data_IF_320931318297
#
_entry.id   IF_320931318297
#
_cell.length_a   1.000
_cell.length_b   1.000
_cell.length_c   1.000
_cell.angle_alpha   90.00
_cell.angle_beta   90.00
_cell.angle_gamma   90.00
#
_symmetry.space_group_name_H-M   'P 1'
#
loop_
_entity.id
_entity.type
_entity.pdbx_description
1 polymer ?
#
# COMPACT_ATOMS: atom_id res chain seq x y z
N UNK A 1 -30.04 -9.95 13.05
CA UNK A 1 -28.60 -9.83 13.42
C UNK A 1 -28.23 -9.23 12.17
N UNK A 2 -28.35 -9.39 10.97
CA UNK A 2 -27.60 -8.89 10.18
C UNK A 2 -28.18 -7.53 9.78
N UNK A 3 -29.27 -6.89 9.89
CA UNK A 3 -29.72 -5.54 9.94
C UNK A 3 -28.98 -4.90 11.02
N UNK A 4 -28.87 -4.77 12.56
CA UNK A 4 -28.69 -4.29 13.17
C UNK A 4 -27.06 -4.60 13.65
N UNK A 5 -26.15 -5.67 12.76
CA UNK A 5 -24.56 -5.65 13.08
C UNK A 5 -24.22 -5.59 11.51
N UNK A 6 -24.28 -4.87 10.59
CA UNK A 6 -24.40 -4.90 9.16
C UNK A 6 -22.91 -4.86 8.66
N UNK A 7 -22.13 -4.51 9.80
CA UNK A 7 -20.52 -4.77 9.61
C UNK A 7 -19.95 -6.40 10.09
N UNK A 8 -20.48 -7.10 10.52
CA UNK A 8 -20.43 -8.41 10.80
C UNK A 8 -20.52 -9.85 9.82
N UNK A 9 -21.55 -8.81 8.91
CA UNK A 9 -22.03 -10.02 7.57
C UNK A 9 -21.62 -9.55 6.29
N UNK A 10 -20.49 -10.58 5.56
CA UNK A 10 -20.70 -10.37 4.15
C UNK A 10 -21.73 -10.57 3.24
N UNK A 11 -21.56 -10.18 2.01
CA UNK A 11 -22.56 -9.68 1.48
C UNK A 11 -22.29 -10.73 0.23
N UNK A 12 -23.27 -11.53 -0.52
CA UNK A 12 -23.28 -12.37 -1.40
C UNK A 12 -22.66 -12.35 -2.78
N UNK A 13 -22.07 -12.84 -3.74
CA UNK A 13 -21.86 -12.68 -4.92
C UNK A 13 -22.61 -11.96 -5.62
N UNK A 14 -24.17 -11.78 -5.94
CA UNK A 14 -25.08 -11.44 -6.48
C UNK A 14 -25.35 -10.21 -5.98
N UNK A 15 -25.12 -9.49 -4.27
CA UNK A 15 -25.52 -8.44 -4.14
C UNK A 15 -23.84 -7.42 -4.90
N UNK A 16 -23.17 -7.90 -4.10
CA UNK A 16 -21.59 -7.03 -4.77
C UNK A 16 -21.92 -6.93 -6.11
N UNK A 17 -22.22 -7.50 -7.35
CA UNK A 17 -22.56 -7.06 -8.50
C UNK A 17 -23.36 -5.90 -9.20
N UNK A 18 -24.72 -5.86 -7.87
CA UNK A 18 -25.43 -4.13 -8.00
C UNK A 18 -24.55 -3.42 -7.37
N UNK A 19 -23.83 -3.73 -6.23
CA UNK A 19 -23.23 -2.72 -6.10
C UNK A 19 -22.62 -1.83 -6.87
N UNK A 20 -21.35 -2.63 -7.58
CA UNK A 20 -20.49 -2.18 -8.78
C UNK A 20 -21.27 -1.50 -9.88
N UNK A 21 -22.45 -1.55 -9.78
CA UNK A 21 -23.18 -1.08 -10.91
C UNK A 21 -23.62 0.55 -10.71
N UNK A 22 -23.94 0.40 -9.23
CA UNK A 22 -25.02 1.54 -8.65
C UNK A 22 -23.72 2.27 -7.84
N UNK A 23 -22.85 2.06 -7.08
CA UNK A 23 -21.88 2.86 -6.17
C UNK A 23 -21.04 3.98 -6.66
N UNK A 24 -20.60 5.03 -5.73
CA UNK A 24 -19.86 5.57 -6.11
C UNK A 24 -18.38 5.16 -5.25
N UNK A 25 -17.61 5.65 -6.38
CA UNK A 25 -15.77 4.73 -6.66
C UNK A 25 -14.81 5.55 -5.39
N UNK A 26 -14.80 5.88 -4.27
CA UNK A 26 -14.47 6.87 -3.30
C UNK A 26 -12.66 6.81 -3.11
N UNK A 27 -11.88 7.71 -4.08
CA UNK A 27 -10.64 6.86 -3.92
C UNK A 27 -9.51 8.06 -2.76
N UNK A 28 -8.72 7.19 -1.90
CA UNK A 28 -8.13 8.38 -0.62
C UNK A 28 -6.33 7.99 -1.51
N UNK A 29 -5.93 9.15 -1.28
CA UNK A 29 -4.51 10.08 -1.69
C UNK A 29 -3.84 9.29 -1.90
N UNK A 30 -3.68 8.13 -1.24
CA UNK A 30 -2.51 6.59 -1.13
C UNK A 30 -2.89 6.35 -2.45
N UNK A 31 -3.89 6.08 -2.86
CA UNK A 31 -4.35 5.02 -4.21
C UNK A 31 -3.59 5.85 -5.47
N UNK A 32 -3.74 7.34 -5.76
CA UNK A 32 -3.78 7.81 -6.68
C UNK A 32 -1.72 8.31 -6.69
N UNK A 33 -1.19 8.19 -5.21
CA UNK A 33 0.25 8.07 -4.97
C UNK A 33 0.58 6.99 -5.39
N UNK A 34 0.31 5.66 -5.73
CA UNK A 34 0.59 4.40 -6.30
C UNK A 34 0.81 4.43 -7.24
N UNK A 35 0.22 4.98 -8.60
CA UNK A 35 0.23 5.10 -9.73
C UNK A 35 1.38 5.34 -10.62
N UNK A 36 2.00 6.42 -9.06
CA UNK A 36 3.82 6.70 -9.37
C UNK A 36 4.96 5.91 -9.56
N UNK A 37 4.40 4.56 -8.40
CA UNK A 37 5.03 3.80 -8.43
C UNK A 37 4.69 2.00 -8.99
N UNK A 38 3.98 2.27 -10.03
CA UNK A 38 3.98 1.34 -11.03
C UNK A 38 4.62 1.40 -12.08
N UNK A 39 4.71 0.14 -13.34
CA UNK A 39 5.52 0.47 -14.34
C UNK A 39 4.25 1.39 -15.28
N UNK A 40 4.56 1.78 -16.46
CA UNK A 40 4.03 2.59 -17.13
C UNK A 40 2.78 1.75 -17.74
N UNK A 41 2.97 0.42 -18.16
CA UNK A 41 1.82 -0.71 -18.08
C UNK A 41 0.59 -0.62 -17.31
N UNK A 42 1.30 -0.60 -15.98
CA UNK A 42 -0.09 -0.66 -14.97
C UNK A 42 -0.44 0.39 -14.51
N UNK A 43 -0.23 1.61 -14.86
CA UNK A 43 -0.03 2.66 -14.55
C UNK A 43 -1.30 3.46 -15.52
N UNK A 44 -0.86 2.84 -16.97
CA UNK A 44 -2.07 3.09 -17.59
C UNK A 44 -3.11 1.91 -17.47
N UNK A 45 -3.04 0.93 -17.59
CA UNK A 45 -4.13 -0.23 -16.75
C UNK A 45 -5.01 0.57 -16.04
N UNK A 46 -4.81 0.99 -15.00
CA UNK A 46 -5.27 1.49 -13.61
C UNK A 46 -6.06 2.83 -14.34
N UNK A 47 -4.85 3.85 -14.96
CA UNK A 47 -6.10 4.85 -15.41
C UNK A 47 -6.84 4.65 -16.31
N UNK A 48 -7.26 3.84 -17.25
CA UNK A 48 -8.19 3.17 -17.95
C UNK A 48 -9.38 3.21 -17.05
N UNK A 49 -9.23 2.20 -16.11
CA UNK A 49 -10.39 1.60 -15.05
C UNK A 49 -11.07 2.93 -14.97
N UNK A 50 -10.01 4.13 -14.44
CA UNK A 50 -10.67 5.05 -13.22
C UNK A 50 -11.14 5.71 -15.03
N UNK A 51 -10.71 5.81 -16.45
CA UNK A 51 -11.67 6.58 -16.82
C UNK A 51 -13.11 5.79 -17.11
N UNK A 52 -12.94 4.18 -17.44
CA UNK A 52 -14.26 3.38 -17.43
C UNK A 52 -15.49 4.05 -16.64
N UNK A 53 -15.31 4.19 -15.09
CA UNK A 53 -15.84 4.61 -14.27
C UNK A 53 -15.80 5.62 -13.73
N UNK A 54 -15.48 6.68 -14.97
CA UNK A 54 -14.89 8.27 -14.33
C UNK A 54 -16.64 8.88 -13.99
N UNK A 55 -17.43 8.28 -14.77
CA UNK A 55 -18.87 9.12 -14.03
C UNK A 55 -19.57 9.18 -12.39
N UNK A 56 -18.92 7.94 -11.70
CA UNK A 56 -19.13 7.35 -10.53
C UNK A 56 -17.49 7.22 -9.70
N UNK A 57 -16.58 8.20 -10.25
CA UNK A 57 -16.32 8.39 -9.16
C UNK A 57 -15.95 9.30 -8.48
N UNK A 58 -15.34 9.57 -6.86
CA UNK A 58 -15.23 10.97 -6.16
C UNK A 58 -13.87 10.68 -5.54
N UNK A 59 -13.72 12.14 -4.87
CA UNK A 59 -12.39 11.97 -3.83
C UNK A 59 -12.77 12.80 -3.22
N UNK A 60 -12.63 13.13 -1.85
CA UNK A 60 -12.41 13.74 -0.73
C UNK A 60 -11.44 14.88 -1.44
N UNK A 61 -11.91 16.53 -0.57
CA UNK A 61 -10.89 17.37 -0.84
C UNK A 61 -9.82 17.12 0.31
N UNK A 62 -9.99 16.59 1.44
CA UNK A 62 -8.67 15.97 1.96
C UNK A 62 -7.55 15.41 1.28
N UNK A 63 -8.23 14.49 0.63
CA UNK A 63 -7.11 13.24 0.18
C UNK A 63 -6.92 13.94 -1.33
N UNK A 64 -7.22 14.63 -1.74
CA UNK A 64 -6.75 15.71 -3.13
C UNK A 64 -5.07 16.67 -2.61
N UNK A 65 -5.44 17.19 -1.20
CA UNK A 65 -4.34 18.26 -0.63
C UNK A 65 -3.16 17.21 -0.48
N UNK A 66 -3.66 15.76 0.48
CA UNK A 66 -2.65 14.89 1.05
C UNK A 66 -1.88 13.92 -0.61
N UNK A 67 -2.72 14.10 -1.49
CA UNK A 67 -2.05 13.31 -3.26
C UNK A 67 -1.25 15.11 -3.14
N UNK A 68 -1.32 16.19 -3.52
CA UNK A 68 -0.73 17.03 -4.12
C UNK A 68 0.29 17.41 -3.00
N UNK A 69 0.55 17.26 -1.82
CA UNK A 69 1.78 17.65 -0.74
C UNK A 69 2.33 16.37 -0.73
N UNK A 70 1.83 14.88 -1.29
CA UNK A 70 3.40 13.97 -0.95
C UNK A 70 3.44 13.59 -2.59
N UNK A 71 2.93 13.86 -3.63
CA UNK A 71 3.15 13.41 -4.78
C UNK A 71 4.62 13.71 -5.43
N UNK A 72 5.45 15.27 -4.80
CA UNK A 72 6.80 15.08 -5.08
C UNK A 72 7.61 14.42 -4.88
N UNK A 73 7.50 14.00 -3.28
CA UNK A 73 8.30 13.14 -2.75
C UNK A 73 8.26 11.53 -2.95
N UNK A 74 6.88 11.21 -3.49
CA UNK A 74 6.80 9.91 -4.11
C UNK A 74 7.67 9.89 -5.65
N UNK A 75 7.55 10.99 -6.34
CA UNK A 75 8.43 10.85 -7.43
C UNK A 75 9.77 10.94 -7.58
N UNK A 76 10.57 11.71 -6.55
CA UNK A 76 12.02 11.50 -5.88
C UNK A 76 12.38 10.56 -5.44
N UNK A 77 11.36 9.75 -4.48
CA UNK A 77 11.38 8.24 -4.03
C UNK A 77 11.48 7.33 -4.92
N UNK A 78 11.14 7.44 -6.22
CA UNK A 78 11.59 6.82 -7.37
C UNK A 78 12.39 6.42 -8.10
N UNK A 79 13.05 7.94 -8.14
CA UNK A 79 14.35 8.58 -8.27
C UNK A 79 15.65 7.81 -8.01
N UNK A 80 15.43 7.96 -6.83
CA UNK A 80 16.25 7.27 -5.38
C UNK A 80 16.68 5.55 -5.50
N UNK A 81 15.34 4.95 -6.00
CA UNK A 81 15.06 3.57 -6.12
C UNK A 81 15.95 3.45 -7.76
N UNK A 82 15.90 4.33 -8.49
CA UNK A 82 16.73 3.52 -9.45
C UNK A 82 18.17 4.27 -9.54
N UNK A 83 18.40 5.13 -8.42
CA UNK A 83 19.81 5.08 -8.22
C UNK A 83 20.62 4.74 -7.25
N UNK A 84 19.82 3.82 -6.09
CA UNK A 84 20.35 2.88 -5.65
C UNK A 84 20.36 1.38 -6.55
N UNK A 85 19.14 0.94 -7.52
CA UNK A 85 20.01 0.19 -8.08
C UNK A 85 20.84 -0.03 -9.08
N UNK A 86 21.46 1.20 -9.77
CA UNK A 86 22.46 1.53 -10.50
C UNK A 86 23.71 1.26 -9.71
N UNK A 87 23.62 1.74 -8.47
CA UNK A 87 24.57 1.31 -7.77
C UNK A 87 25.35 -0.07 -7.19
N UNK A 88 23.86 -0.48 -7.43
CA UNK A 88 23.78 -2.48 -6.87
C UNK A 88 24.89 -3.02 -7.99
N UNK A 89 24.33 -2.72 -9.33
CA UNK A 89 24.94 -2.73 -10.62
C UNK A 89 26.08 -2.74 -10.71
N UNK A 90 26.96 -1.86 -10.29
CA UNK A 90 28.26 -1.18 -10.34
C UNK A 90 29.23 -1.70 -9.38
N UNK A 91 28.47 -1.87 -8.03
CA UNK A 91 28.74 -2.66 -6.80
C UNK A 91 29.62 -4.30 -7.52
N UNK A 92 28.45 -4.72 -8.52
CA UNK A 92 28.37 -6.34 -8.75
C UNK A 92 29.06 -6.60 -9.36
N UNK A 93 29.36 -5.04 -10.76
CA UNK A 93 30.19 -5.32 -12.01
C UNK A 93 31.82 -5.74 -10.81
N UNK A 94 32.06 -4.32 -10.09
CA UNK A 94 33.33 -4.36 -9.46
C UNK A 94 33.88 -5.45 -8.48
N UNK A 95 33.13 -6.36 -8.63
CA UNK A 95 33.34 -7.89 -7.65
C UNK A 95 33.30 -8.37 -8.86
N UNK A 96 32.65 -8.98 -9.67
CA UNK A 96 33.01 -9.59 -10.82
C UNK A 96 34.09 -9.34 -11.24
N UNK A 97 34.65 -8.10 -11.64
CA UNK A 97 35.75 -7.96 -12.74
C UNK A 97 37.22 -8.13 -11.40
N UNK A 98 37.58 -8.26 -10.38
CA UNK A 98 38.04 -8.79 -9.18
C UNK A 98 38.70 -10.51 -9.64
N UNK A 99 39.64 -10.70 -10.54
CA UNK A 99 40.01 -11.22 -11.27
C UNK A 99 41.12 -12.42 -10.03
N UNK A 100 40.97 -11.81 -9.35
CA UNK A 100 42.18 -12.45 -7.99
C UNK A 100 40.98 -13.40 -7.64
N UNK A 101 39.76 -13.10 -7.31
CA UNK A 101 38.69 -13.78 -6.38
C UNK A 101 37.85 -15.20 -7.57
N UNK A 102 37.91 -14.74 -8.66
CA UNK A 102 37.31 -15.99 -9.43
C UNK A 102 38.09 -15.91 -11.00
N UNK A 103 39.48 -16.88 -11.14
CA UNK A 103 40.46 -17.35 -12.02
C UNK A 103 39.93 -18.25 -13.17
N UNK A 104 39.23 -18.61 -12.35
CA UNK A 104 37.83 -20.22 -13.42
C UNK A 104 36.91 -19.26 -14.35
N UNK A 105 36.25 -17.58 -14.32
CA UNK A 105 35.81 -17.12 -14.88
C UNK A 105 35.81 -17.07 -16.34
N UNK A 106 35.15 -17.46 -17.40
CA UNK A 106 35.19 -16.89 -18.80
C UNK A 106 35.38 -15.39 -19.20
N UNK A 107 36.40 -14.97 -19.88
CA UNK A 107 36.47 -13.45 -20.23
C UNK A 107 35.05 -13.04 -20.87
N UNK A 108 35.03 -14.28 -22.12
CA UNK A 108 33.76 -14.04 -22.77
C UNK A 108 32.55 -13.30 -22.53
N UNK A 109 32.19 -14.78 -21.09
CA UNK A 109 31.28 -14.38 -20.59
C UNK A 109 30.97 -13.33 -19.63
N UNK A 110 32.12 -12.29 -18.82
CA UNK A 110 32.36 -11.11 -18.51
C UNK A 110 32.15 -10.39 -19.45
N UNK A 111 32.46 -10.09 -20.68
CA UNK A 111 32.11 -8.91 -21.55
C UNK A 111 30.91 -9.29 -22.09
N UNK A 112 30.41 -10.26 -22.07
CA UNK A 112 28.57 -10.58 -22.48
C UNK A 112 27.74 -9.82 -21.16
N UNK A 113 28.13 -10.17 -20.03
CA UNK A 113 27.08 -9.39 -18.89
C UNK A 113 27.77 -7.73 -18.71
N UNK A 114 28.81 -7.17 -18.83
CA UNK A 114 29.09 -6.08 -18.74
C UNK A 114 28.45 -5.09 -19.87
N UNK A 115 28.63 -5.82 -21.23
CA UNK A 115 27.13 -5.42 -22.11
C UNK A 115 25.82 -5.09 -21.59
N UNK A 116 25.33 -6.50 -20.95
CA UNK A 116 24.13 -6.36 -20.34
C UNK A 116 23.87 -5.36 -19.34
N UNK A 117 24.70 -5.20 -18.39
CA UNK A 117 24.65 -4.24 -17.65
C UNK A 117 24.54 -2.98 -17.67
N UNK A 118 25.44 -2.74 -18.88
CA UNK A 118 25.91 -1.59 -20.03
C UNK A 118 23.79 -0.86 -20.19
N UNK A 119 23.32 -1.94 -20.61
CA UNK A 119 22.13 -2.07 -21.61
C UNK A 119 21.06 -1.57 -20.38
N UNK A 120 21.30 -2.19 -19.08
CA UNK A 120 19.93 -2.34 -18.50
C UNK A 120 20.29 -1.04 -17.42
N UNK A 121 21.89 -0.09 -17.19
CA UNK A 121 21.64 0.76 -16.61
C UNK A 121 21.02 2.04 -17.79
N UNK A 122 21.33 1.88 -18.91
CA UNK A 122 21.01 3.03 -20.07
C UNK A 122 18.97 2.96 -19.76
N UNK A 123 18.71 1.58 -20.07
CA UNK A 123 17.18 1.93 -19.39
C UNK A 123 16.72 2.14 -17.78
N UNK A 124 17.27 2.09 -17.12
CA UNK A 124 16.83 2.38 -15.80
C UNK A 124 17.54 3.84 -15.65
N UNK A 125 18.56 4.48 -16.69
CA UNK A 125 18.55 6.30 -16.94
C UNK A 125 17.56 6.54 -17.38
N UNK A 126 17.04 6.30 -18.34
CA UNK A 126 16.15 6.64 -19.30
C UNK A 126 14.47 6.48 -18.74
N UNK A 127 14.20 5.36 -17.89
CA UNK A 127 13.24 5.41 -17.01
C UNK A 127 12.94 6.24 -15.93
N UNK A 128 14.49 6.78 -15.36
CA UNK A 128 14.51 7.64 -14.01
C UNK A 128 14.36 8.90 -14.39
N UNK A 129 14.92 9.39 -16.08
CA UNK A 129 14.66 10.37 -16.44
C UNK A 129 13.65 11.40 -16.79
N UNK A 130 12.54 9.89 -17.40
CA UNK A 130 11.18 9.55 -17.94
C UNK A 130 10.39 10.30 -16.24
N UNK A 131 10.53 10.07 -14.85
CA UNK A 131 10.05 9.41 -13.93
C UNK A 131 10.60 11.20 -13.29
N UNK A 132 11.51 11.63 -13.99
CA UNK A 132 11.89 12.65 -12.98
C UNK A 132 11.31 13.97 -13.73
N UNK A 133 11.18 13.93 -15.05
CA UNK A 133 10.60 14.94 -16.24
C UNK A 133 8.95 15.22 -15.17
N UNK A 134 8.29 14.17 -14.54
CA UNK A 134 6.81 14.76 -14.17
C UNK A 134 6.96 15.43 -13.06
N UNK A 135 7.99 15.64 -12.70
CA UNK A 135 7.95 16.94 -11.86
C UNK A 135 7.34 18.30 -12.49
N UNK A 136 7.93 18.49 -13.82
CA UNK A 136 7.38 19.92 -14.15
C UNK A 136 6.19 19.02 -15.40
N UNK A 137 6.47 18.23 -16.14
CA UNK A 137 5.43 17.82 -17.02
C UNK A 137 4.68 16.19 -16.76
N UNK A 138 3.44 16.29 -16.51
CA UNK A 138 3.08 15.61 -15.33
C UNK A 138 1.59 14.66 -16.31
N UNK A 139 1.76 13.84 -16.98
CA UNK A 139 0.54 13.30 -17.65
C UNK A 139 -0.76 12.56 -16.79
N UNK A 140 -0.09 12.01 -15.65
CA UNK A 140 -0.86 10.83 -14.67
C UNK A 140 -1.66 12.38 -13.84
N UNK A 141 -0.69 13.03 -13.51
CA UNK A 141 -1.90 14.65 -12.71
C UNK A 141 -3.12 15.01 -13.37
N UNK A 142 -2.50 15.47 -15.15
CA UNK A 142 -3.64 15.76 -15.72
C UNK A 142 -4.80 14.94 -16.03
N UNK A 143 -4.28 13.97 -16.32
CA UNK A 143 -5.36 12.87 -16.60
C UNK A 143 -6.31 12.49 -15.15
N UNK A 144 -5.63 12.90 -14.15
CA UNK A 144 -6.22 12.23 -12.92
C UNK A 144 -7.26 13.82 -12.62
N UNK A 145 -6.58 14.78 -12.88
CA UNK A 145 -6.96 16.03 -12.94
C UNK A 145 -8.45 15.66 -13.74
N UNK A 146 -8.21 15.74 -15.20
CA UNK A 146 -9.32 15.26 -16.37
C UNK A 146 -10.98 14.21 -15.45
N UNK A 147 -10.55 13.55 -14.91
CA UNK A 147 -11.18 12.25 -14.17
C UNK A 147 -11.80 13.02 -13.27
N UNK A 148 -11.32 13.36 -12.34
CA UNK A 148 -11.99 13.92 -11.17
C UNK A 148 -12.09 15.46 -11.26
N UNK A 149 -12.65 16.11 -12.50
CA UNK A 149 -13.27 17.25 -12.83
C UNK A 149 -14.23 17.29 -12.14
N UNK A 150 -14.96 18.25 -11.27
CA UNK A 150 -16.32 18.50 -10.66
C UNK A 150 -16.95 17.21 -9.60
N UNK A 151 -15.75 16.35 -9.45
CA UNK A 151 -15.92 15.06 -8.57
C UNK A 151 -14.87 15.21 -7.07
N UNK A 152 -14.71 16.35 -6.62
CA UNK A 152 -13.87 16.61 -5.56
C UNK A 152 -15.10 17.51 -4.59
N UNK A 153 -15.21 16.73 -3.16
CA UNK A 153 -15.63 17.66 -2.15
C UNK A 153 -14.81 18.85 -1.93
N UNK A 154 -15.98 19.67 -1.64
CA UNK A 154 -15.60 21.20 -0.88
C UNK A 154 -14.51 21.02 0.18
N UNK A 155 -14.23 22.26 0.27
CA UNK A 155 -12.83 22.36 1.16
C UNK A 155 -13.27 22.76 2.24
N UNK A 156 -13.25 22.29 3.38
CA UNK A 156 -13.73 22.15 4.80
C UNK A 156 -13.06 23.96 5.08
N UNK A 157 -13.93 24.80 5.60
CA UNK A 157 -13.61 25.79 6.66
C UNK A 157 -12.99 26.21 7.57
N UNK A 158 -12.23 26.68 8.10
CA UNK A 158 -11.47 26.85 9.03
C UNK A 158 -12.38 26.38 10.39
N UNK A 159 -13.47 26.70 10.72
CA UNK A 159 -14.48 27.21 11.93
C UNK A 159 -15.23 25.32 11.85
N UNK A 160 -14.91 24.41 10.73
CA UNK A 160 -15.52 22.98 10.51
C UNK A 160 -14.39 22.30 11.08
N UNK A 161 -12.97 22.33 10.61
CA UNK A 161 -11.56 21.55 10.70
C UNK A 161 -11.35 22.11 12.59
N UNK A 162 -11.74 23.05 13.13
CA UNK A 162 -11.90 23.35 14.53
C UNK A 162 -12.91 22.45 15.49
N UNK A 163 -14.13 22.08 14.77
CA UNK A 163 -15.44 21.42 15.41
C UNK A 163 -14.95 19.76 14.77
N UNK A 164 -14.03 19.40 13.71
CA UNK A 164 -13.48 17.81 13.50
C UNK A 164 -12.48 17.74 14.62
N UNK A 165 -11.66 18.75 14.99
CA UNK A 165 -10.49 18.64 15.75
C UNK A 165 -10.88 18.07 17.09
N UNK A 166 -11.88 19.14 17.34
CA UNK A 166 -12.71 18.53 18.96
C UNK A 166 -13.08 17.09 19.02
N UNK A 167 -14.01 17.11 18.04
CA UNK A 167 -14.80 15.73 17.90
C UNK A 167 -13.53 14.39 17.92
N UNK A 168 -12.45 14.79 16.54
CA UNK A 168 -11.80 13.89 16.80
C UNK A 168 -10.39 13.55 17.72
N UNK A 169 -10.17 14.25 18.64
CA UNK A 169 -9.65 14.24 20.21
C UNK A 169 -10.87 13.26 21.10
N UNK A 170 -11.81 13.31 21.21
CA UNK A 170 -12.30 12.35 21.60
C UNK A 170 -12.90 11.13 21.15
N UNK A 171 -12.99 11.13 20.04
CA UNK A 171 -12.59 10.17 18.73
C UNK A 171 -11.59 9.06 19.21
N UNK A 172 -10.76 9.33 18.99
CA UNK A 172 -9.30 9.21 19.26
C UNK A 172 -9.01 8.45 20.80
N UNK A 173 -9.25 9.64 21.49
CA UNK A 173 -9.26 9.31 22.99
C UNK A 173 -9.87 7.51 23.55
N UNK A 174 -10.75 7.41 22.36
CA UNK A 174 -12.12 6.23 22.59
C UNK A 174 -11.83 5.07 21.90
N UNK A 175 -10.62 5.29 20.93
CA UNK A 175 -10.29 4.17 19.98
C UNK A 175 -11.75 4.25 18.98
N UNK A 176 -12.24 5.10 18.74
CA UNK A 176 -13.40 4.93 17.15
C UNK A 176 -12.61 5.65 16.20
N UNK A 177 -12.56 4.65 14.95
CA UNK A 177 -12.29 4.60 13.77
C UNK A 177 -13.22 5.62 12.84
N UNK A 178 -12.30 6.40 11.58
CA UNK A 178 -10.53 5.87 11.52
C UNK A 178 -10.12 7.16 12.44
N UNK A 179 -8.51 6.73 11.92
CA UNK A 179 -7.42 7.90 12.03
C UNK A 179 -6.76 7.71 13.74
N UNK A 180 -7.61 6.84 14.66
CA UNK A 180 -6.88 6.83 15.79
C UNK A 180 -5.53 6.09 15.92
N UNK A 181 -5.05 5.65 14.84
CA UNK A 181 -3.53 5.58 14.71
C UNK A 181 -2.42 6.37 14.61
N UNK A 182 -3.01 7.47 14.24
CA UNK A 182 -2.18 9.03 14.08
C UNK A 182 -2.19 9.31 15.47
N UNK A 183 -3.18 9.05 16.20
CA UNK A 183 -2.82 9.46 17.57
C UNK A 183 -1.52 10.04 18.61
N UNK A 184 -0.22 9.52 17.74
CA UNK A 184 0.81 9.32 18.29
C UNK A 184 1.43 10.34 17.08
N UNK A 185 1.41 10.93 16.05
CA UNK A 185 2.08 11.66 15.19
C UNK A 185 1.32 12.94 16.10
N UNK A 186 1.08 13.04 17.03
CA UNK A 186 -0.03 14.40 17.89
C UNK A 186 0.78 14.74 18.84
N UNK A 187 2.37 14.26 19.39
CA UNK A 187 3.10 14.76 20.41
C UNK A 187 3.75 16.13 20.22
N UNK A 188 3.37 16.94 18.87
CA UNK A 188 3.96 18.04 18.42
C UNK A 188 3.05 18.98 17.67
N UNK A 189 1.60 18.61 17.77
CA UNK A 189 0.75 19.58 16.88
C UNK A 189 0.41 20.18 17.25
N UNK A 190 1.12 21.71 17.34
CA UNK A 190 1.04 22.83 17.99
C UNK A 190 0.22 23.58 16.80
N UNK A 191 0.13 23.31 15.34
CA UNK A 191 0.04 24.41 14.28
C UNK A 191 -1.30 23.58 14.14
N UNK A 192 -1.98 24.49 13.03
CA UNK A 192 -3.43 24.17 12.57
C UNK A 192 -3.28 23.26 11.56
N UNK A 193 -1.88 23.25 10.56
CA UNK A 193 -1.82 22.17 9.60
C UNK A 193 -1.22 20.55 10.24
N UNK A 194 -0.74 20.81 11.31
CA UNK A 194 -0.28 19.80 12.38
C UNK A 194 -1.80 19.01 12.62
N UNK A 195 -2.30 19.92 13.17
CA UNK A 195 -4.14 19.22 13.60
C UNK A 195 -4.57 18.20 12.04
N UNK A 196 -4.46 19.43 10.95
CA UNK A 196 -4.83 18.88 9.70
C UNK A 196 -4.12 17.94 9.12
N UNK A 197 -3.12 17.47 9.30
CA UNK A 197 -2.17 16.32 9.02
C UNK A 197 -2.60 15.13 10.25
N UNK A 198 -3.00 15.31 11.57
CA UNK A 198 -3.18 14.23 12.39
C UNK A 198 -4.83 14.20 12.37
N UNK A 199 -6.13 14.57 11.90
CA UNK A 199 -7.11 14.35 11.22
C UNK A 199 -7.34 14.18 10.45
N UNK A 200 -6.24 13.71 9.25
CA UNK A 200 -6.47 13.73 7.80
C UNK A 200 -7.48 12.32 7.54
N UNK A 201 -7.06 11.60 8.17
CA UNK A 201 -7.97 10.44 7.94
C UNK A 201 -9.98 10.59 8.24
N UNK A 202 -9.74 10.97 9.52
CA UNK A 202 -11.27 11.46 9.55
C UNK A 202 -11.93 12.63 9.03
N UNK A 203 -11.41 13.26 8.43
CA UNK A 203 -11.55 14.81 7.55
C UNK A 203 -12.08 13.65 6.27
N UNK A 204 -11.13 13.00 5.61
CA UNK A 204 -11.54 11.95 4.36
C UNK A 204 -12.86 11.22 4.88
N UNK A 205 -12.91 10.98 6.22
CA UNK A 205 -13.77 9.67 6.35
C UNK A 205 -15.99 10.85 6.71
N UNK A 206 -15.35 11.71 7.01
CA UNK A 206 -16.38 12.84 7.48
C UNK A 206 -17.03 13.23 6.16
N UNK A 207 -16.01 13.41 5.00
CA UNK A 207 -16.48 14.39 3.86
C UNK A 207 -16.87 12.86 2.87
N UNK A 208 -16.56 11.89 3.04
CA UNK A 208 -17.11 10.48 2.37
C UNK A 208 -18.50 10.36 3.13
N UNK A 209 -18.87 10.48 4.12
CA UNK A 209 -20.22 10.33 4.51
C UNK A 209 -21.33 11.52 3.97
N UNK A 210 -20.21 12.84 4.01
CA UNK A 210 -21.73 13.74 3.90
C UNK A 210 -21.69 13.43 2.16
N UNK A 211 -20.77 13.38 1.60
CA UNK A 211 -20.84 12.90 -0.35
C UNK A 211 -21.75 11.65 -0.32
N UNK A 212 -21.97 10.50 0.12
CA UNK A 212 -22.95 9.35 -0.01
C UNK A 212 -24.17 9.96 0.95
N UNK A 213 -24.39 10.53 1.77
CA UNK A 213 -25.75 11.03 2.48
C UNK A 213 -26.45 11.92 1.44
N UNK A 214 -25.66 13.10 1.03
CA UNK A 214 -26.25 13.55 -0.04
C UNK A 214 -26.60 13.53 -1.37
N UNK A 215 -25.98 12.62 -2.16
CA UNK A 215 -25.95 11.91 -3.04
C UNK A 215 -26.91 10.27 -3.25
N UNK A 216 -27.67 10.17 -1.72
CA UNK A 216 -28.09 8.68 -1.80
C UNK A 216 -27.25 7.69 -2.53
N UNK A 217 -26.01 7.47 -2.39
CA UNK A 217 -25.38 6.40 -2.83
C UNK A 217 -24.64 5.49 -1.95
N UNK A 218 -24.42 4.10 -2.56
CA UNK A 218 -23.53 3.08 -2.07
C UNK A 218 -21.88 3.62 -2.35
N UNK A 219 -21.17 3.20 -1.18
CA UNK A 219 -20.22 3.85 -1.90
C UNK A 219 -18.75 2.83 -1.46
N UNK A 220 -18.16 2.40 -2.43
CA UNK A 220 -16.79 1.49 -2.76
C UNK A 220 -15.72 2.41 -2.11
N UNK A 221 -15.13 2.16 -1.17
CA UNK A 221 -14.02 3.30 -0.61
C UNK A 221 -11.91 2.34 -0.96
N UNK A 222 -11.49 3.01 -1.88
CA UNK A 222 -10.32 2.28 -2.18
C UNK A 222 -9.05 2.54 -1.67
N UNK A 223 -8.60 2.40 -0.67
CA UNK A 223 -7.08 2.71 0.40
C UNK A 223 -6.44 1.35 0.68
N UNK A 224 -5.20 1.89 0.05
CA UNK A 224 -4.21 0.69 0.52
C UNK A 224 -3.43 1.32 1.89
N UNK A 225 -3.90 1.81 2.82
CA UNK A 225 -4.06 2.02 4.52
C UNK A 225 -3.96 0.21 4.45
N UNK A 226 -3.55 0.24 5.93
CA UNK A 226 -2.86 -1.22 6.23
C UNK A 226 -3.94 -1.00 7.95
N UNK A 227 -4.02 0.28 8.56
CA UNK A 227 -4.29 0.58 9.89
C UNK A 227 -5.52 -0.46 10.10
N UNK A 228 -5.50 -0.68 11.73
CA UNK A 228 -6.48 -1.56 12.21
C UNK A 228 -7.57 -0.67 12.41
N UNK A 229 -7.69 0.80 12.64
CA UNK A 229 -8.49 1.37 12.86
C UNK A 229 -9.60 1.90 10.81
N UNK A 230 -8.89 0.93 10.22
CA UNK A 230 -9.69 1.29 8.36
C UNK A 230 -10.16 -0.52 8.75
N UNK A 231 -9.21 -1.10 8.93
CA UNK A 231 -9.64 -2.26 8.57
C UNK A 231 -9.45 -3.61 10.12
N UNK A 232 -11.22 -4.80 9.59
CA UNK A 232 -10.88 -5.57 10.83
C UNK A 232 -10.00 -6.86 10.15
N UNK A 233 -9.01 -7.08 11.36
CA UNK A 233 -7.60 -7.94 10.81
C UNK A 233 -8.09 -8.56 11.90
N UNK A 234 -7.54 -10.37 11.58
CA UNK A 234 -7.46 -11.02 12.20
C UNK A 234 -6.66 -11.91 11.99
N UNK A 235 -5.54 -12.50 12.82
CA UNK A 235 -4.17 -13.50 12.76
C UNK A 235 -3.43 -12.92 11.44
N UNK A 236 -3.65 -11.73 11.50
CA UNK A 236 -2.35 -10.97 9.95
C UNK A 236 -3.64 -10.98 8.92
N UNK A 237 -4.89 -11.56 8.94
CA UNK A 237 -5.18 -11.97 7.51
C UNK A 237 -6.48 -10.41 7.72
N UNK A 238 -5.94 -9.71 6.93
CA UNK A 238 -7.52 -8.56 6.86
C UNK A 238 -8.73 -9.52 5.94
N UNK A 239 -9.90 -9.28 6.97
CA UNK A 239 -11.19 -9.64 6.80
C UNK A 239 -12.26 -8.94 5.95
N UNK A 240 -11.88 -7.18 6.14
CA UNK A 240 -12.79 -6.55 5.96
C UNK A 240 -12.82 -4.87 6.49
N UNK A 241 -13.97 -3.79 5.85
CA UNK A 241 -13.84 -2.78 6.67
C UNK A 241 -14.15 -3.08 8.02
N UNK A 242 -13.64 -1.77 9.16
CA UNK A 242 -14.13 -2.03 10.66
C UNK A 242 -16.14 -2.13 10.99
N UNK A 243 -16.51 -2.72 11.12
CA UNK A 243 -17.78 -3.40 11.54
C UNK A 243 -18.29 -2.41 12.26
N UNK A 244 -17.64 -0.51 13.15
CA UNK A 244 -17.76 0.16 13.44
C UNK A 244 -18.23 1.45 12.47
N UNK A 245 -17.13 1.53 11.12
CA UNK A 245 -17.36 1.92 10.09
C UNK A 245 -18.35 1.99 9.49
N UNK A 246 -18.28 0.47 8.87
CA UNK A 246 -20.06 0.02 8.14
C UNK A 246 -21.12 0.67 8.54
N UNK A 247 -21.60 0.11 10.36
CA UNK A 247 -22.43 0.67 11.05
C UNK A 247 -22.65 2.31 10.88
N UNK A 248 -21.75 2.85 11.31
CA UNK A 248 -21.78 4.94 11.18
C UNK A 248 -22.13 5.08 9.79
N UNK A 249 -21.85 4.72 8.74
CA UNK A 249 -22.19 4.90 7.58
C UNK A 249 -23.42 4.55 7.37
N UNK A 250 -24.04 3.37 7.61
CA UNK A 250 -25.54 2.82 7.69
C UNK A 250 -26.12 3.53 8.04
N UNK A 251 -25.66 3.93 9.73
CA UNK A 251 -26.63 4.58 10.29
C UNK A 251 -26.66 6.17 10.15
N UNK A 252 -25.70 6.50 9.59
CA UNK A 252 -25.66 8.02 9.40
C UNK A 252 -26.35 8.16 7.73
N UNK A 253 -26.53 7.06 6.22
CA UNK A 253 -26.48 7.54 4.86
C UNK A 253 -27.93 6.59 4.69
N UNK A 254 -28.51 5.55 5.33
CA UNK A 254 -28.99 4.29 5.39
C UNK A 254 -28.58 3.38 3.56
N UNK A 255 -27.26 3.91 3.78
CA UNK A 255 -26.56 3.01 2.29
C UNK A 255 -25.47 1.61 2.69
N UNK A 256 -25.03 1.22 1.76
CA UNK A 256 -24.03 0.30 1.65
C UNK A 256 -22.57 0.42 1.62
N UNK A 257 -21.53 0.36 2.41
CA UNK A 257 -20.48 0.58 2.19
C UNK A 257 -19.11 -0.63 1.85
N UNK A 258 -18.84 -0.41 1.53
CA UNK A 258 -17.44 -1.16 0.88
C UNK A 258 -16.12 -0.95 1.08
N UNK A 259 -15.03 -1.57 1.67
CA UNK A 259 -13.65 -0.78 0.97
C UNK A 259 -12.56 -1.88 0.05
N UNK A 260 -12.42 -1.23 -0.57
CA UNK A 260 -11.43 -2.53 -1.39
C UNK A 260 -9.64 -1.61 -1.08
N UNK A 261 -8.61 -2.64 -1.37
CA UNK A 261 -7.22 -2.05 -1.74
C UNK A 261 -7.14 -1.86 -3.09
N UNK A 262 -6.07 -1.77 -3.49
CA UNK A 262 -6.04 -1.43 -4.93
C UNK A 262 -5.87 -2.81 -5.62
N UNK A 263 -5.14 -3.81 -5.46
CA UNK A 263 -5.43 -5.94 -5.95
C UNK A 263 -6.74 -5.84 -5.92
N UNK A 264 -8.02 -5.60 -4.95
CA UNK A 264 -9.20 -6.09 -4.77
C UNK A 264 -9.71 -5.28 -5.82
N UNK A 265 -9.60 -4.31 -5.81
CA UNK A 265 -10.19 -3.40 -6.86
C UNK A 265 -10.22 -4.05 -8.09
N UNK A 266 -8.94 -3.96 -8.45
CA UNK A 266 -8.29 -4.25 -9.75
C UNK A 266 -9.25 -5.50 -10.42
N UNK A 267 -9.30 -6.60 -9.67
CA UNK A 267 -9.20 -8.01 -10.04
C UNK A 267 -10.84 -7.84 -10.01
N UNK A 268 -11.84 -7.21 -9.06
CA UNK A 268 -13.20 -6.89 -9.44
C UNK A 268 -13.68 -6.24 -10.37
N UNK A 269 -12.75 -5.24 -10.85
CA UNK A 269 -13.28 -3.75 -12.08
C UNK A 269 -13.09 -5.19 -13.55
N UNK A 270 -12.31 -6.20 -13.18
CA UNK A 270 -11.72 -6.88 -14.41
C UNK A 270 -13.13 -8.30 -14.52
N UNK A 271 -13.37 -8.67 -13.39
CA UNK A 271 -14.45 -9.30 -12.98
C UNK A 271 -16.11 -8.89 -13.61
N UNK A 272 -16.46 -7.34 -12.65
CA UNK A 272 -17.58 -6.44 -13.04
C UNK A 272 -17.64 -5.77 -14.39
N UNK A 273 -16.42 -5.17 -14.41
CA UNK A 273 -16.63 -4.59 -15.97
C UNK A 273 -16.03 -4.75 -16.85
N UNK A 274 -15.87 -6.25 -17.25
CA UNK A 274 -14.45 -6.55 -18.70
C UNK A 274 -13.86 -5.89 -18.96
N UNK A 275 -12.89 -5.43 -17.89
CA UNK A 275 -11.98 -4.24 -17.96
C UNK A 275 -10.10 -4.85 -18.95
N UNK A 276 -10.08 -6.22 -18.96
CA UNK A 276 -9.18 -6.83 -19.62
C UNK A 276 -7.92 -6.34 -19.12
N UNK A 277 -7.82 -6.35 -17.67
CA UNK A 277 -6.12 -6.03 -16.90
C UNK A 277 -5.71 -7.32 -17.12
N UNK A 278 -4.67 -7.42 -17.41
CA UNK A 278 -3.47 -8.47 -17.86
C UNK A 278 -3.09 -8.95 -16.23
N UNK A 279 -2.89 -10.20 -16.19
CA UNK A 279 -2.09 -10.70 -14.70
C UNK A 279 -0.82 -10.10 -14.26
N UNK A 280 0.16 -9.60 -15.10
CA UNK A 280 1.46 -8.77 -14.80
C UNK A 280 0.97 -7.71 -14.20
N UNK A 281 -0.11 -6.93 -14.59
CA UNK A 281 -0.59 -5.95 -14.03
C UNK A 281 -1.54 -5.79 -12.36
N UNK A 282 -2.20 -6.95 -12.27
CA UNK A 282 -2.46 -7.22 -11.01
C UNK A 282 -1.66 -7.70 -10.06
N UNK A 283 -0.42 -8.59 -10.31
CA UNK A 283 0.59 -8.99 -9.77
C UNK A 283 1.48 -7.63 -9.51
N UNK A 284 1.78 -6.86 -10.43
CA UNK A 284 2.35 -5.66 -9.60
C UNK A 284 2.20 -5.01 -8.61
N UNK A 285 0.63 -4.55 -8.87
CA UNK A 285 -0.11 -3.56 -7.96
C UNK A 285 -0.35 -4.40 -6.32
N UNK A 286 -0.57 -5.79 -6.38
CA UNK A 286 -0.25 -6.32 -5.48
C UNK A 286 1.22 -6.42 -4.96
N UNK A 287 2.09 -6.58 -5.70
CA UNK A 287 3.78 -6.54 -4.82
C UNK A 287 3.92 -4.83 -4.22
N UNK A 288 3.61 -3.70 -5.08
CA UNK A 288 3.64 -3.00 -4.69
C UNK A 288 3.13 -2.81 -3.13
N UNK A 289 2.13 -2.77 -3.14
CA UNK A 289 0.95 -3.19 -1.80
C UNK A 289 1.93 -3.79 -0.66
N UNK A 290 2.33 -5.05 -1.13
CA UNK A 290 2.75 -6.06 -0.26
C UNK A 290 4.11 -5.36 0.31
N UNK A 291 5.42 -4.95 -0.28
CA UNK A 291 6.53 -4.50 -0.16
C UNK A 291 6.04 -3.05 0.81
N UNK A 292 5.65 -1.93 1.09
CA UNK A 292 4.76 -1.32 1.66
C UNK A 292 4.49 -2.18 2.65
N UNK A 293 3.51 -3.11 2.67
CA UNK A 293 3.03 -3.67 4.31
C UNK A 293 4.81 -3.89 4.84
N UNK A 294 5.40 -4.76 4.05
CA UNK A 294 6.88 -5.06 4.86
C UNK A 294 7.55 -4.39 5.50
N UNK A 295 7.95 -3.27 4.76
CA UNK A 295 8.53 -2.34 5.48
C UNK A 295 8.03 -1.75 6.40
N UNK A 296 7.06 -1.31 6.38
CA UNK A 296 6.19 -0.83 7.64
C UNK A 296 6.36 -1.70 8.75
N UNK A 297 5.55 -3.04 8.79
CA UNK A 297 6.26 -3.72 9.63
C UNK A 297 7.21 -4.54 10.32
N UNK A 298 8.34 -4.42 9.84
CA UNK A 298 9.66 -3.97 10.09
C UNK A 298 10.04 -2.69 10.67
N UNK A 299 9.39 -1.84 10.50
CA UNK A 299 9.97 -1.09 11.48
C UNK A 299 9.08 -0.78 12.64
N UNK A 300 7.74 -1.54 12.83
CA UNK A 300 7.09 -1.86 14.16
C UNK A 300 6.94 -2.28 14.92
N UNK A 301 7.38 -3.40 14.42
CA UNK A 301 7.75 -4.76 15.05
C UNK A 301 8.86 -5.21 15.42
N UNK A 302 9.96 -5.07 16.49
CA UNK A 302 11.05 -5.54 16.45
C UNK A 302 11.64 -7.10 16.54
N UNK A 303 10.52 -7.83 17.00
CA UNK A 303 10.50 -9.24 16.69
C UNK A 303 10.68 -10.09 15.05
N UNK A 304 9.63 -9.01 14.07
CA UNK A 304 9.82 -9.01 13.14
C UNK A 304 11.33 -8.57 12.40
N UNK A 305 11.55 -7.52 12.66
CA UNK A 305 12.71 -6.67 12.24
C UNK A 305 13.69 -7.98 12.77
N UNK A 306 13.99 -8.49 13.79
CA UNK A 306 15.14 -9.36 14.58
C UNK A 306 15.07 -10.54 13.47
N UNK A 307 14.00 -10.93 13.28
CA UNK A 307 13.83 -12.54 13.16
C UNK A 307 14.29 -11.92 10.97
N UNK A 308 13.78 -11.03 10.59
CA UNK A 308 14.43 -11.38 8.95
C UNK A 308 15.52 -10.64 9.29
N UNK A 309 16.59 -10.26 9.75
CA UNK A 309 17.68 -9.54 10.07
C UNK A 309 18.41 -10.84 10.32
N UNK A 310 18.20 -12.11 10.69
CA UNK A 310 18.74 -12.86 11.10
C UNK A 310 18.65 -13.81 9.92
N UNK A 311 17.48 -14.23 9.32
CA UNK A 311 17.33 -15.19 8.48
C UNK A 311 17.69 -14.36 7.04
N UNK A 312 18.21 -13.11 6.94
CA UNK A 312 19.05 -12.10 5.92
C UNK A 312 20.51 -12.86 5.90
N UNK A 313 20.59 -13.03 7.28
CA UNK A 313 22.45 -13.18 7.36
C UNK A 313 22.84 -14.82 7.25
N UNK A 314 21.57 -15.69 7.14
CA UNK A 314 21.63 -17.06 6.83
C UNK A 314 22.17 -17.41 5.50
N UNK A 315 21.76 -16.35 4.30
CA UNK A 315 21.70 -16.31 3.08
C UNK A 315 20.94 -17.74 2.15
N UNK A 316 19.72 -17.37 2.87
CA UNK A 316 18.80 -18.39 2.32
C UNK A 316 18.33 -18.20 0.57
N UNK A 317 18.49 -18.95 -0.38
CA UNK A 317 17.75 -18.92 -1.20
C UNK A 317 16.06 -19.44 -1.31
N UNK A 318 15.60 -18.82 -2.05
CA UNK A 318 14.14 -19.10 -2.65
C UNK A 318 13.76 -20.45 -2.72
N UNK A 319 13.24 -21.47 -2.62
CA UNK A 319 12.92 -22.67 -2.37
C UNK A 319 13.50 -23.54 -0.81
N UNK A 320 14.72 -22.71 -0.13
CA UNK A 320 14.97 -23.09 0.82
C UNK A 320 14.01 -23.68 2.29
N UNK A 321 14.31 -24.42 3.06
CA UNK A 321 13.57 -24.81 4.68
C UNK A 321 14.44 -23.30 5.32
N UNK A 322 13.19 -23.11 6.18
CA UNK A 322 13.25 -22.21 7.39
C UNK A 322 14.34 -23.06 8.44
N UNK A 323 15.23 -22.62 9.03
CA UNK A 323 15.32 -23.00 10.34
C UNK A 323 13.91 -23.36 11.18
N UNK A 324 13.86 -24.11 12.23
CA UNK A 324 12.64 -24.52 13.16
C UNK A 324 12.24 -23.43 14.01
N UNK A 325 10.63 -23.20 14.55
CA UNK A 325 10.76 -22.41 15.49
C UNK A 325 11.53 -22.53 16.75
N UNK A 326 12.19 -23.61 16.79
CA UNK A 326 12.75 -23.74 18.16
C UNK A 326 13.78 -22.98 18.08
N UNK A 327 14.90 -23.26 17.09
CA UNK A 327 16.12 -22.81 16.80
C UNK A 327 16.29 -21.14 16.60
N UNK A 328 14.73 -20.75 15.46
CA UNK A 328 14.39 -19.29 15.97
C UNK A 328 14.23 -18.78 16.94
N UNK A 329 13.48 -19.41 17.85
CA UNK A 329 13.21 -18.79 19.27
C UNK A 329 14.36 -18.87 20.16
N UNK A 330 15.83 -19.98 19.78
CA UNK A 330 16.40 -19.59 20.85
C UNK A 330 17.60 -18.94 20.21
N UNK A 331 17.75 -18.49 19.17
CA UNK A 331 18.64 -17.36 17.89
C UNK A 331 18.00 -16.04 18.42
N UNK A 332 16.89 -15.60 18.23
CA UNK A 332 16.34 -14.30 17.92
C UNK A 332 15.92 -14.25 19.41
N UNK A 333 15.98 -14.89 20.19
CA UNK A 333 15.88 -14.37 21.78
C UNK A 333 14.08 -14.22 21.79
N UNK A 334 13.31 -14.72 21.33
CA UNK A 334 11.98 -14.55 21.74
C UNK A 334 11.26 -16.04 22.08
N UNK A 335 10.13 -16.17 22.54
CA UNK A 335 9.31 -17.28 22.68
C UNK A 335 8.93 -17.92 21.61
N UNK A 336 8.15 -19.00 20.89
CA UNK A 336 7.88 -19.65 20.06
C UNK A 336 6.48 -18.97 19.38
N UNK A 337 5.93 -18.69 20.61
CA UNK A 337 4.34 -18.28 20.40
C UNK A 337 4.82 -16.86 19.35
N UNK A 338 5.24 -16.04 19.50
CA UNK A 338 5.97 -14.65 19.34
C UNK A 338 6.68 -14.83 17.66
N UNK A 339 7.46 -16.32 17.50
CA UNK A 339 8.50 -16.51 16.47
C UNK A 339 6.85 -16.94 15.37
N UNK A 340 6.18 -17.81 15.47
CA UNK A 340 5.45 -18.60 14.83
C UNK A 340 3.74 -17.21 14.63
N UNK A 341 3.89 -15.73 15.34
CA UNK A 341 3.18 -14.73 14.87
C UNK A 341 3.81 -14.45 13.82
N UNK A 342 5.54 -14.15 13.65
CA UNK A 342 6.26 -13.26 12.82
C UNK A 342 5.79 -14.34 11.65
N UNK A 343 6.71 -15.36 12.02
CA UNK A 343 6.16 -16.37 10.23
C UNK A 343 4.87 -16.19 9.97
N UNK A 344 3.75 -16.39 10.60
CA UNK A 344 2.31 -16.11 9.98
C UNK A 344 2.32 -14.17 9.34
N UNK A 345 2.99 -13.83 10.07
CA UNK A 345 3.45 -12.39 9.17
C UNK A 345 3.83 -11.94 7.97
N UNK A 346 5.18 -12.69 8.21
CA UNK A 346 5.77 -13.18 6.73
C UNK A 346 5.18 -14.25 5.68
N UNK A 347 4.60 -14.89 6.14
CA UNK A 347 3.38 -15.59 5.50
C UNK A 347 2.35 -14.69 4.80
N UNK A 348 1.40 -14.00 5.35
CA UNK A 348 0.80 -12.88 4.47
C UNK A 348 1.35 -11.81 4.06
N UNK A 349 2.61 -11.58 4.11
CA UNK A 349 3.27 -10.89 2.52
C UNK A 349 3.99 -12.01 1.60
N UNK A 350 4.04 -13.20 1.69
CA UNK A 350 4.47 -14.19 0.49
C UNK A 350 5.55 -13.98 0.31
N UNK A 351 6.31 -13.52 1.72
CA UNK A 351 7.70 -14.67 1.89
C UNK A 351 8.27 -15.77 2.08
N UNK A 352 7.32 -16.61 2.88
CA UNK A 352 6.87 -17.94 3.34
C UNK A 352 5.77 -18.64 3.45
N UNK A 353 6.04 -20.17 3.21
CA UNK A 353 4.60 -20.52 3.00
C UNK A 353 5.03 -21.46 4.10
N UNK A 354 3.74 -21.91 5.35
CA UNK A 354 3.42 -22.58 6.27
C UNK A 354 2.77 -23.53 6.09
N UNK A 355 3.53 -24.84 5.65
CA UNK A 355 2.77 -26.06 5.83
C UNK A 355 2.98 -26.81 6.90
N UNK A 356 1.49 -27.17 7.97
CA UNK A 356 1.62 -27.81 8.79
C UNK A 356 1.96 -28.80 8.58
N UNK A 357 3.04 -29.60 9.90
CA UNK A 357 3.67 -30.51 9.90
C UNK A 357 4.88 -30.66 9.27
N UNK A 358 5.05 -29.61 8.09
CA UNK A 358 6.50 -29.58 7.03
C UNK A 358 7.11 -28.14 7.77
N UNK A 359 8.44 -28.40 7.51
CA UNK A 359 9.33 -26.99 7.35
C UNK A 359 8.56 -25.82 6.72
N UNK A 360 8.80 -24.38 7.47
CA UNK A 360 8.39 -23.34 6.59
C UNK A 360 9.28 -23.40 5.44
N UNK A 361 9.23 -23.04 4.42
CA UNK A 361 9.58 -22.50 3.01
C UNK A 361 10.06 -21.27 3.22
N UNK A 362 11.10 -20.69 2.22
CA UNK A 362 11.79 -19.51 1.86
C UNK A 362 10.89 -19.39 0.26
N UNK A 363 9.64 -18.59 -0.18
CA UNK A 363 9.54 -19.01 -1.61
C UNK A 363 9.63 -17.42 -2.07
N UNK A 364 9.87 -16.22 -1.44
CA UNK A 364 10.44 -15.17 -2.13
C UNK A 364 11.85 -14.65 -1.88
N UNK A 365 12.59 -13.98 -1.81
CA UNK A 365 14.03 -12.84 -1.19
C UNK A 365 13.27 -12.01 -0.21
N UNK A 366 14.17 -12.10 1.12
CA UNK A 366 13.24 -11.11 2.13
C UNK A 366 13.74 -10.12 1.76
N UNK A 367 13.23 -8.90 2.54
CA UNK A 367 13.38 -7.37 2.36
C UNK A 367 14.80 -7.25 2.57
N UNK A 368 15.39 -6.55 2.41
CA UNK A 368 16.64 -5.77 2.85
C UNK A 368 16.33 -4.88 3.68
N UNK A 369 17.47 -4.79 4.82
CA UNK A 369 17.24 -4.06 6.03
C UNK A 369 17.46 -2.88 6.34
N UNK A 370 19.03 -3.05 4.93
CA UNK A 370 19.60 -1.53 4.72
C UNK A 370 18.92 -0.51 4.45
N UNK A 371 17.64 -0.72 3.63
CA UNK A 371 16.61 0.94 3.00
C UNK A 371 15.79 1.19 4.53
N UNK A 372 15.68 0.67 5.40
CA UNK A 372 15.12 1.16 6.15
C UNK A 372 15.74 2.39 7.04
N UNK A 373 16.77 2.39 7.06
CA UNK A 373 17.73 3.66 7.93
C UNK A 373 17.99 4.94 7.23
N UNK A 374 17.58 5.46 6.15
CA UNK A 374 17.32 6.30 5.06
C UNK A 374 15.76 7.34 5.15
N UNK A 375 14.85 6.88 6.06
CA UNK A 375 13.91 7.71 6.21
C UNK A 375 13.44 8.51 7.31
N UNK A 376 14.70 8.67 8.23
CA UNK A 376 14.51 9.88 9.13
C UNK A 376 14.84 11.15 8.86
#
# INVERSE_FOLDING_TARGET
>A
MKELFPGYFREEHGELSDIWKQAVFVFDANILLNIYRYSNKSSEGFLRILKQIQDRVWISHQAVEEYFQNRLAVIKSQEAAYDDTMKNIDALESKLDNNRQHPFLNKSSLDELQATFSKIKQELSESKKYHSDRILNDPIKDTLASIFEGKIGAPYTEKEYETVFKDGETRYRRFIPPGYKDSNKAKEADSFNDQKRKFGDLVVWLQTLAHANDSAKDVIFITDDKKEDWWEIFNGKTIGPRPELVKEFKDFTSKRFYMYRADTFLNNANEFLNSNIDAETLAEVKQVHLDKSVFTALQKYKPLHDLVFYLNMQKLSVGSKLPSERELSEVVGYNRTVIREQLVRLESYEYVDINHGKSTLLIKELPSLNTLEKDD
#
